data_IF_861629128566
#
_entry.id   IF_861629128566
#
_cell.length_a   1.000
_cell.length_b   1.000
_cell.length_c   1.000
_cell.angle_alpha   90.00
_cell.angle_beta   90.00
_cell.angle_gamma   90.00
#
_symmetry.space_group_name_H-M   'P 1'
#
loop_
_entity.id
_entity.type
_entity.pdbx_description
1 polymer ?
#
# COMPACT_ATOMS: atom_id res chain seq x y z
N UNK A 1 35.80 -65.65 -21.27
CA UNK A 1 34.98 -65.73 -20.54
C UNK A 1 34.57 -64.63 -19.70
N UNK A 2 33.77 -63.92 -19.73
CA UNK A 2 32.91 -63.27 -18.45
C UNK A 2 33.45 -62.71 -16.90
N UNK A 3 33.25 -61.39 -16.20
CA UNK A 3 32.29 -60.26 -16.45
C UNK A 3 32.82 -59.34 -16.59
N UNK A 4 32.40 -58.42 -17.13
CA UNK A 4 32.41 -56.93 -16.76
C UNK A 4 31.47 -56.78 -15.27
N UNK A 5 31.71 -56.13 -14.09
CA UNK A 5 30.47 -55.78 -13.32
C UNK A 5 30.44 -53.85 -13.69
N UNK A 6 29.31 -53.99 -14.07
CA UNK A 6 28.60 -52.60 -14.09
C UNK A 6 28.17 -52.26 -13.00
N UNK A 7 28.64 -51.22 -12.32
CA UNK A 7 27.63 -50.44 -11.11
C UNK A 7 27.21 -49.18 -11.77
N UNK A 8 26.00 -50.14 -11.77
CA UNK A 8 25.01 -49.06 -11.78
C UNK A 8 24.92 -48.20 -10.86
N UNK A 9 25.29 -46.92 -10.56
CA UNK A 9 25.33 -45.74 -9.49
C UNK A 9 23.57 -45.38 -9.84
N UNK A 10 22.16 -45.70 -9.36
CA UNK A 10 21.66 -44.94 -9.55
C UNK A 10 21.44 -43.91 -8.56
N UNK A 11 21.44 -42.69 -9.30
CA UNK A 11 21.39 -41.26 -8.49
C UNK A 11 20.01 -41.58 -8.46
N UNK A 12 19.52 -41.36 -7.08
CA UNK A 12 17.93 -41.03 -6.76
C UNK A 12 18.23 -39.24 -6.97
N UNK A 13 17.83 -38.81 -7.67
CA UNK A 13 17.88 -37.15 -7.81
C UNK A 13 16.41 -36.86 -6.91
N UNK A 14 16.32 -36.75 -5.62
CA UNK A 14 15.40 -36.18 -5.19
C UNK A 14 15.54 -34.99 -5.41
N UNK A 15 14.35 -34.69 -6.17
CA UNK A 15 14.03 -33.32 -6.51
C UNK A 15 13.07 -33.03 -5.31
N UNK A 16 13.45 -32.42 -4.27
CA UNK A 16 12.73 -31.79 -4.00
C UNK A 16 12.23 -30.70 -3.88
N UNK A 17 10.74 -31.03 -4.93
CA UNK A 17 10.13 -29.83 -4.63
C UNK A 17 10.04 -28.45 -3.79
N UNK A 18 10.68 -27.95 -3.63
CA UNK A 18 10.83 -26.58 -3.09
C UNK A 18 9.21 -26.54 -3.21
N UNK A 19 8.48 -26.50 -2.14
CA UNK A 19 7.16 -26.16 -1.73
C UNK A 19 7.80 -24.80 -1.51
N UNK A 20 7.78 -23.69 -2.57
CA UNK A 20 7.58 -22.05 -1.80
C UNK A 20 6.79 -22.06 -0.50
N UNK A 21 7.50 -21.41 0.60
CA UNK A 21 6.85 -21.55 1.78
C UNK A 21 5.10 -20.45 1.17
N UNK A 22 4.47 -20.74 1.21
CA UNK A 22 2.92 -19.49 1.51
C UNK A 22 3.56 -18.96 2.32
N UNK A 23 3.10 -17.43 2.05
CA UNK A 23 3.09 -16.24 2.71
C UNK A 23 1.97 -15.42 3.32
N UNK A 24 1.69 -14.62 4.31
CA UNK A 24 0.57 -14.07 4.64
C UNK A 24 0.55 -13.09 3.47
N UNK A 25 1.40 -12.56 2.75
CA UNK A 25 1.44 -11.26 1.71
C UNK A 25 0.82 -11.52 0.36
N UNK A 26 0.74 -11.00 -0.65
CA UNK A 26 0.72 -10.68 -1.88
C UNK A 26 1.80 -11.71 -2.49
N UNK A 27 1.41 -12.67 -3.38
CA UNK A 27 2.68 -13.35 -4.23
C UNK A 27 2.85 -12.79 -5.95
N UNK A 28 2.03 -11.34 -5.81
CA UNK A 28 1.81 -11.22 -7.35
C UNK A 28 1.51 -10.04 -7.68
N UNK A 29 2.24 -8.89 -8.75
CA UNK A 29 1.49 -7.68 -9.22
C UNK A 29 0.88 -8.18 -10.76
N UNK A 30 -0.30 -8.44 -11.05
CA UNK A 30 -1.37 -8.62 -12.33
C UNK A 30 -0.91 -7.64 -13.20
N UNK A 31 -1.26 -6.18 -12.20
CA UNK A 31 -1.22 -5.06 -13.19
C UNK A 31 -1.37 -3.87 -12.52
N UNK A 32 -0.20 -3.02 -13.07
CA UNK A 32 -1.01 -1.18 -12.87
C UNK A 32 -0.72 -0.61 -13.47
N UNK A 33 -2.16 0.40 -13.40
CA UNK A 33 -2.07 1.89 -14.07
C UNK A 33 -2.24 3.17 -13.58
N UNK A 34 -1.32 3.53 -13.12
CA UNK A 34 -1.78 4.97 -11.98
C UNK A 34 -2.08 5.78 -12.98
N UNK A 35 -2.96 6.70 -12.08
CA UNK A 35 -3.38 8.62 -12.54
C UNK A 35 -2.38 8.89 -12.48
N UNK A 36 -2.17 10.34 -13.39
CA UNK A 36 -1.49 11.40 -12.93
C UNK A 36 -1.27 12.15 -11.52
N UNK A 37 -0.03 12.14 -11.41
CA UNK A 37 0.41 12.81 -9.61
C UNK A 37 1.31 13.15 -9.54
N UNK A 38 1.77 13.29 -8.45
CA UNK A 38 3.08 14.53 -8.08
C UNK A 38 4.19 13.56 -7.86
N UNK A 39 3.85 12.25 -7.11
CA UNK A 39 4.88 10.52 -6.83
C UNK A 39 4.91 9.91 -8.37
N UNK A 40 4.53 9.94 -9.39
CA UNK A 40 4.56 9.05 -10.37
C UNK A 40 5.79 9.32 -11.45
N UNK A 41 6.38 8.51 -11.59
CA UNK A 41 7.70 7.89 -12.15
C UNK A 41 9.04 8.34 -11.22
N UNK A 42 8.53 8.74 -9.63
CA UNK A 42 9.64 8.70 -8.41
C UNK A 42 9.83 7.81 -7.65
N UNK A 43 8.33 6.72 -7.39
CA UNK A 43 7.60 5.53 -6.41
C UNK A 43 6.69 4.80 -7.21
N UNK A 44 7.40 3.62 -7.99
CA UNK A 44 8.74 3.63 -8.54
C UNK A 44 9.28 4.62 -9.16
N UNK A 45 10.89 4.89 -9.16
CA UNK A 45 11.43 5.40 -10.72
C UNK A 45 11.18 4.77 -11.60
N UNK A 46 10.99 5.63 -12.87
CA UNK A 46 11.34 5.65 -13.93
C UNK A 46 12.21 5.70 -14.83
N UNK A 47 12.90 4.78 -15.14
CA UNK A 47 14.41 4.81 -15.84
C UNK A 47 13.94 5.27 -17.22
N UNK A 48 14.50 5.51 -18.05
CA UNK A 48 14.10 5.89 -19.53
C UNK A 48 14.65 4.51 -20.23
N UNK A 49 13.34 3.94 -21.20
CA UNK A 49 12.94 3.15 -21.46
C UNK A 49 12.46 1.67 -21.02
N UNK A 50 11.83 2.01 -19.74
CA UNK A 50 11.10 1.37 -18.59
C UNK A 50 9.19 0.90 -19.40
N UNK A 51 9.71 -0.43 -19.59
CA UNK A 51 8.42 -0.92 -19.93
C UNK A 51 7.73 -1.08 -18.75
N UNK A 52 6.27 -1.05 -18.99
CA UNK A 52 5.02 -1.30 -17.87
C UNK A 52 5.42 -2.95 -16.80
N UNK A 53 6.02 -3.52 -17.51
CA UNK A 53 6.50 -4.93 -17.37
C UNK A 53 7.88 -4.84 -15.94
N UNK A 54 8.96 -3.50 -16.34
CA UNK A 54 9.97 -3.62 -16.00
C UNK A 54 9.17 -2.74 -14.47
N UNK A 55 8.14 -1.66 -14.68
CA UNK A 55 8.22 -0.88 -13.72
C UNK A 55 6.86 -1.97 -12.62
N UNK A 56 5.92 -2.74 -12.78
CA UNK A 56 5.62 -3.87 -12.14
C UNK A 56 6.56 -4.61 -11.43
N UNK A 57 7.65 -5.09 -12.26
CA UNK A 57 8.82 -6.01 -11.49
C UNK A 57 9.54 -5.16 -10.30
N UNK A 58 10.03 -3.27 -10.21
CA UNK A 58 10.13 -2.60 -9.58
C UNK A 58 9.37 -3.19 -8.28
N UNK A 59 8.30 -2.42 -8.20
CA UNK A 59 7.15 -2.68 -7.79
C UNK A 59 6.94 -3.80 -6.56
N UNK A 60 6.95 -4.95 -7.90
CA UNK A 60 6.88 -6.24 -7.46
C UNK A 60 8.59 -6.21 -5.93
N UNK A 61 9.72 -6.24 -6.26
CA UNK A 61 10.48 -5.49 -5.55
C UNK A 61 10.09 -5.23 -4.41
N UNK A 62 9.25 -4.31 -4.19
CA UNK A 62 9.34 -3.24 -2.87
C UNK A 62 8.23 -3.76 -2.14
N UNK A 63 6.93 -4.57 -2.53
CA UNK A 63 5.84 -5.02 -1.81
C UNK A 63 5.69 -6.72 -1.91
N UNK A 64 5.82 -7.17 -2.50
CA UNK A 64 5.89 -8.57 -2.89
C UNK A 64 6.65 -9.11 -1.27
N UNK A 65 5.62 -10.28 -0.63
CA UNK A 65 6.60 -11.15 0.37
C UNK A 65 6.40 -9.71 1.46
N UNK A 66 5.85 -8.98 1.62
CA UNK A 66 5.77 -8.03 3.08
C UNK A 66 4.62 -7.49 3.13
N UNK A 67 4.01 -7.17 4.29
CA UNK A 67 2.84 -6.51 4.48
C UNK A 67 2.85 -4.79 5.03
N UNK A 68 4.20 -4.53 4.59
CA UNK A 68 4.41 -2.96 4.37
C UNK A 68 6.01 -2.75 4.43
N UNK A 69 5.94 -2.82 2.97
CA UNK A 69 6.85 -2.57 2.22
C UNK A 69 7.02 -0.81 1.51
N UNK A 70 7.75 -0.63 0.61
CA UNK A 70 7.78 0.80 -0.12
C UNK A 70 6.62 1.33 -0.70
N UNK A 71 6.26 2.76 -0.55
CA UNK A 71 5.07 3.33 -0.23
C UNK A 71 4.89 3.45 -1.98
N UNK A 72 3.99 3.17 -2.69
CA UNK A 72 3.38 3.30 -4.30
C UNK A 72 2.43 4.12 -4.07
N UNK A 73 2.46 5.21 -4.99
CA UNK A 73 1.34 5.62 -4.61
C UNK A 73 0.52 5.30 -6.25
N UNK A 74 -0.84 5.84 -5.93
CA UNK A 74 -1.67 5.09 -7.41
C UNK A 74 -2.15 6.49 -8.43
N UNK A 75 -1.42 7.14 -7.63
CA UNK A 75 -2.27 8.96 -8.23
C UNK A 75 -3.60 9.13 -8.30
N UNK A 76 -3.76 10.41 -9.06
CA UNK A 76 -5.16 10.54 -8.65
C UNK A 76 -6.46 9.67 -9.31
N UNK A 77 -7.60 10.41 -8.97
CA UNK A 77 -8.80 9.18 -8.94
C UNK A 77 -8.96 7.73 -9.89
N UNK A 78 -9.31 6.90 -10.27
CA UNK A 78 -8.66 6.19 -10.92
C UNK A 78 -7.67 5.44 -10.88
N UNK A 79 -6.51 5.45 -11.01
CA UNK A 79 -5.02 4.90 -10.99
C UNK A 79 -5.36 3.81 -10.06
N UNK A 80 -4.54 2.91 -10.27
CA UNK A 80 -4.99 1.05 -9.43
C UNK A 80 -3.39 0.36 -9.71
N UNK A 81 -4.06 -0.64 -8.92
CA UNK A 81 -3.22 -1.60 -8.87
C UNK A 81 -4.10 -2.81 -8.44
N UNK A 82 -3.59 -4.16 -9.15
CA UNK A 82 -4.43 -5.17 -9.44
C UNK A 82 -3.05 -6.19 -8.61
N UNK A 83 -3.71 -7.25 -7.75
CA UNK A 83 -2.43 -8.19 -6.86
C UNK A 83 -3.17 -9.17 -6.42
N UNK A 84 -2.20 -10.74 -6.47
CA UNK A 84 -2.98 -11.85 -6.72
C UNK A 84 -2.21 -12.42 -4.94
N UNK A 85 -3.01 -13.61 -4.46
CA UNK A 85 -2.04 -14.06 -3.40
C UNK A 85 -1.81 -15.70 -3.98
N UNK A 86 -1.14 -15.81 -3.52
CA UNK A 86 -0.64 -17.81 -3.52
C UNK A 86 -1.67 -18.76 -3.11
N UNK A 87 -2.48 -18.15 -2.25
CA UNK A 87 -3.47 -18.71 -1.57
C UNK A 87 -5.13 -18.06 -2.01
N UNK A 88 -6.14 -18.60 -1.14
CA UNK A 88 -7.40 -17.82 -1.05
C UNK A 88 -7.45 -17.44 0.44
N UNK A 89 -7.33 -16.03 0.13
CA UNK A 89 -7.91 -15.66 1.89
C UNK A 89 -9.68 -16.21 2.07
N UNK A 90 -9.64 -16.70 2.87
CA UNK A 90 -10.88 -17.03 3.31
C UNK A 90 -11.64 -16.36 3.98
N UNK A 91 -13.53 -16.22 3.85
CA UNK A 91 -13.78 -15.12 4.58
C UNK A 91 -14.53 -15.51 5.81
N UNK A 92 -14.27 -15.12 6.82
CA UNK A 92 -14.69 -15.68 7.53
C UNK A 92 -15.32 -14.56 8.68
N UNK A 93 -16.75 -14.81 8.66
CA UNK A 93 -18.04 -14.42 8.75
C UNK A 93 -17.54 -13.43 10.20
N UNK A 94 -17.58 -11.86 9.95
CA UNK A 94 -17.34 -11.24 11.33
C UNK A 94 -15.91 -11.05 11.69
N UNK A 95 -15.03 -11.17 11.24
CA UNK A 95 -13.97 -11.00 11.09
C UNK A 95 -13.10 -10.26 10.43
N UNK A 96 -12.28 -9.35 10.35
CA UNK A 96 -11.19 -8.79 9.27
C UNK A 96 -10.52 -9.56 8.65
N UNK A 97 -10.41 -10.18 7.77
CA UNK A 97 -9.84 -10.92 6.41
C UNK A 97 -8.57 -10.35 5.86
N UNK A 98 -8.34 -9.24 5.65
CA UNK A 98 -7.68 -8.42 5.28
C UNK A 98 -6.76 -7.46 6.08
N UNK A 99 -5.25 -6.91 5.69
CA UNK A 99 -5.30 -5.33 5.96
C UNK A 99 -4.32 -5.31 4.40
N UNK A 100 -4.88 -3.87 3.94
CA UNK A 100 -4.00 -2.84 3.16
C UNK A 100 -3.36 -2.12 4.02
N UNK A 101 -1.74 -1.68 4.24
CA UNK A 101 -1.01 -0.59 4.75
C UNK A 101 -0.67 -0.10 3.72
N UNK A 102 -1.06 1.49 4.33
CA UNK A 102 -0.72 2.76 3.45
C UNK A 102 -0.06 3.47 4.21
N UNK A 103 -0.11 5.24 4.52
CA UNK A 103 0.89 5.87 4.85
C UNK A 103 -0.16 7.02 6.04
N UNK A 104 -1.78 7.01 5.39
CA UNK A 104 -2.76 7.88 6.52
C UNK A 104 -2.07 7.90 7.72
N UNK A 105 -2.73 9.53 7.85
CA UNK A 105 -2.22 10.05 9.35
C UNK A 105 -3.63 10.47 9.83
N UNK A 106 -3.82 10.47 11.00
CA UNK A 106 -5.02 11.31 11.83
C UNK A 106 -4.42 11.72 12.98
N UNK A 107 -4.73 13.34 13.19
CA UNK A 107 -4.51 14.39 14.07
C UNK A 107 -6.00 14.49 14.43
N UNK A 108 -5.60 15.40 15.70
CA UNK A 108 -7.01 15.78 15.86
C UNK A 108 -7.48 17.69 16.17
N UNK A 109 -8.70 17.64 14.79
CA UNK A 109 -8.18 19.12 14.74
C UNK A 109 -9.38 19.44 15.59
N UNK A 110 -9.15 20.70 16.24
CA UNK A 110 -9.44 21.56 17.48
C UNK A 110 -10.98 22.23 16.63
N UNK A 111 -10.56 22.83 15.57
CA UNK A 111 -11.34 23.73 15.24
C UNK A 111 -12.63 23.42 14.79
N UNK A 112 -12.74 21.49 14.33
CA UNK A 112 -13.71 21.05 13.63
C UNK A 112 -14.21 19.59 14.63
N UNK A 113 -13.57 19.96 15.93
CA UNK A 113 -13.54 18.82 16.91
C UNK A 113 -13.62 17.59 16.15
N UNK A 114 -13.03 17.16 15.12
CA UNK A 114 -13.21 15.68 14.06
C UNK A 114 -11.57 15.60 14.21
N UNK A 115 -11.41 14.39 13.81
CA UNK A 115 -10.33 13.70 13.35
C UNK A 115 -9.88 13.68 11.83
N UNK A 116 -8.89 14.13 11.20
CA UNK A 116 -8.53 14.37 9.57
C UNK A 116 -6.94 14.67 10.03
N UNK A 117 -6.03 14.10 8.39
CA UNK A 117 -4.73 14.61 8.44
C UNK A 117 -4.46 14.21 6.58
N UNK A 118 -4.15 13.21 6.63
CA UNK A 118 -4.05 12.95 5.13
C UNK A 118 -4.52 11.46 4.87
N UNK A 119 -6.02 11.55 4.65
CA UNK A 119 -6.89 10.08 4.57
C UNK A 119 -7.25 10.51 2.73
N UNK A 120 -6.54 9.75 1.98
CA UNK A 120 -6.50 9.48 0.64
C UNK A 120 -7.28 8.14 0.35
N UNK A 121 -8.36 8.10 0.47
CA UNK A 121 -9.34 6.70 0.11
C UNK A 121 -9.19 5.97 -0.87
N UNK A 122 -8.88 4.68 -0.85
CA UNK A 122 -8.62 3.84 -2.42
C UNK A 122 -9.91 2.94 -2.09
N UNK A 123 -10.62 2.76 -3.20
CA UNK A 123 -11.69 2.00 -3.14
C UNK A 123 -11.29 0.66 -3.26
N UNK A 124 -11.41 -0.46 -2.84
CA UNK A 124 -10.85 -1.72 -3.13
C UNK A 124 -12.25 -2.83 -3.52
N UNK A 125 -11.20 -3.68 -4.45
CA UNK A 125 -12.58 -4.77 -5.24
C UNK A 125 -11.64 -5.94 -4.82
N UNK A 126 -12.82 -6.79 -5.02
CA UNK A 126 -12.06 -8.12 -4.43
C UNK A 126 -12.43 -8.60 -5.82
N UNK A 127 -12.21 -10.31 -5.48
CA UNK A 127 -12.03 -11.65 -6.88
C UNK A 127 -11.97 -12.89 -6.72
N UNK A 128 -12.74 -13.62 -6.62
CA UNK A 128 -12.33 -15.18 -6.65
C UNK A 128 -11.99 -15.43 -8.27
N UNK A 129 -10.71 -16.49 -7.85
CA UNK A 129 -10.67 -17.12 -8.92
C UNK A 129 -11.66 -18.96 -9.04
N UNK A 130 -12.45 -18.05 -9.80
CA UNK A 130 -13.80 -19.14 -9.55
C UNK A 130 -13.82 -20.48 -10.49
N UNK A 131 -12.97 -19.90 -11.89
CA UNK A 131 -12.80 -21.14 -12.25
C UNK A 131 -11.43 -21.94 -13.01
N UNK A 132 -10.13 -21.39 -11.79
CA UNK A 132 -9.02 -21.81 -11.10
C UNK A 132 -8.11 -21.67 -12.32
N UNK A 133 -8.10 -20.74 -13.15
CA UNK A 133 -7.35 -20.48 -14.27
C UNK A 133 -5.58 -19.68 -13.70
N UNK A 134 -5.70 -19.09 -12.40
CA UNK A 134 -4.80 -18.26 -11.99
C UNK A 134 -5.01 -16.52 -12.21
N UNK A 135 -5.90 -16.75 -13.10
CA UNK A 135 -6.07 -14.86 -13.90
C UNK A 135 -7.26 -14.40 -13.19
N UNK A 136 -6.60 -12.95 -13.19
CA UNK A 136 -7.86 -12.06 -12.62
C UNK A 136 -8.85 -11.75 -13.47
N UNK A 137 -9.77 -12.52 -13.90
CA UNK A 137 -10.31 -12.56 -15.17
C UNK A 137 -12.23 -13.09 -15.00
N UNK A 138 -12.18 -13.54 -13.47
CA UNK A 138 -13.56 -13.13 -12.73
C UNK A 138 -14.72 -12.21 -12.73
N UNK A 139 -15.51 -12.35 -11.99
CA UNK A 139 -16.36 -11.05 -11.76
C UNK A 139 -15.71 -10.51 -10.37
N UNK A 140 -15.71 -9.00 -10.43
CA UNK A 140 -14.96 -8.46 -9.24
C UNK A 140 -16.25 -7.82 -8.85
N UNK A 141 -15.98 -7.48 -7.12
CA UNK A 141 -17.03 -6.67 -6.63
C UNK A 141 -16.31 -5.92 -5.52
N UNK A 142 -17.09 -4.66 -5.28
CA UNK A 142 -16.80 -3.42 -4.52
C UNK A 142 -16.94 -4.05 -2.94
N UNK A 143 -16.12 -3.81 -2.09
CA UNK A 143 -15.99 -3.76 -0.96
C UNK A 143 -16.55 -2.22 -0.24
N UNK A 144 -18.20 -2.32 -0.53
CA UNK A 144 -18.61 -1.21 0.41
C UNK A 144 -18.12 -0.83 1.51
N UNK A 145 -17.38 0.86 1.49
CA UNK A 145 -17.26 1.06 2.69
C UNK A 145 -18.06 2.14 3.14
N UNK A 146 -18.14 3.32 3.80
CA UNK A 146 -19.25 3.92 4.80
C UNK A 146 -19.54 5.09 4.00
N UNK A 147 -18.57 5.74 2.72
CA UNK A 147 -19.10 6.35 1.79
C UNK A 147 -19.75 5.76 0.77
N UNK A 148 -20.10 4.36 -0.02
CA UNK A 148 -20.47 3.64 -0.87
C UNK A 148 -22.07 4.32 -1.60
N UNK A 149 -22.62 4.62 -0.37
CA UNK A 149 -23.99 5.03 -0.36
C UNK A 149 -24.38 6.36 -0.14
N UNK A 150 -23.55 6.72 -0.07
CA UNK A 150 -23.70 8.12 0.36
C UNK A 150 -24.27 9.08 -1.35
N UNK A 151 -25.74 9.92 -0.39
CA UNK A 151 -26.01 10.37 -2.26
C UNK A 151 -24.83 11.07 -3.54
N UNK A 152 -23.71 11.39 -2.54
CA UNK A 152 -22.88 12.43 -3.34
C UNK A 152 -21.85 11.17 -3.89
N UNK A 153 -21.98 9.97 -3.86
CA UNK A 153 -20.88 8.97 -4.52
C UNK A 153 -21.67 8.49 -6.13
N UNK A 154 -20.65 8.84 -6.98
CA UNK A 154 -21.43 8.21 -8.32
C UNK A 154 -20.67 7.18 -8.50
N UNK A 155 -21.54 6.16 -9.15
CA UNK A 155 -21.09 4.75 -10.06
C UNK A 155 -21.29 5.33 -11.29
N UNK A 156 -20.47 4.21 -11.59
CA UNK A 156 -20.13 4.03 -13.30
C UNK A 156 -19.40 5.49 -14.13
N UNK A 157 -18.52 5.95 -12.81
CA UNK A 157 -17.72 7.23 -13.48
C UNK A 157 -16.60 7.35 -14.29
N UNK A 158 -16.54 7.91 -14.99
CA UNK A 158 -14.94 7.88 -15.79
C UNK A 158 -14.43 9.30 -15.77
N UNK A 159 -13.21 8.87 -15.49
CA UNK A 159 -12.45 10.13 -16.20
C UNK A 159 -11.20 10.06 -16.94
N UNK A 160 -10.72 10.61 -18.06
CA UNK A 160 -10.18 10.74 -19.12
C UNK A 160 -8.98 11.87 -18.60
N UNK A 161 -7.52 11.35 -18.62
CA UNK A 161 -6.46 12.06 -18.27
C UNK A 161 -5.69 12.59 -19.67
N UNK A 162 -5.20 13.68 -19.73
CA UNK A 162 -4.67 13.89 -21.33
C UNK A 162 -3.13 14.34 -21.15
N UNK A 163 -2.33 13.49 -21.64
CA UNK A 163 -0.29 13.62 -21.45
C UNK A 163 -0.46 14.95 -21.90
N UNK A 164 0.32 15.56 -21.72
CA UNK A 164 0.64 17.14 -21.75
C UNK A 164 1.23 17.24 -22.91
N UNK A 165 0.82 18.59 -24.14
CA UNK A 165 1.73 18.20 -25.40
C UNK A 165 3.23 18.79 -25.40
N UNK A 166 3.69 19.58 -23.97
CA UNK A 166 5.34 19.76 -23.38
C UNK A 166 4.94 19.84 -22.17
N UNK A 167 6.15 19.54 -21.08
CA UNK A 167 6.28 19.47 -20.02
C UNK A 167 6.83 20.85 -19.70
N UNK A 168 6.09 21.00 -18.70
CA UNK A 168 5.96 22.26 -17.86
C UNK A 168 6.91 22.75 -16.73
N UNK A 169 8.06 23.22 -16.79
CA UNK A 169 8.66 23.20 -15.75
C UNK A 169 7.80 24.42 -14.43
N UNK A 170 7.66 23.86 -13.54
CA UNK A 170 7.45 24.49 -12.20
C UNK A 170 8.26 24.92 -10.95
N UNK A 171 9.76 25.18 -11.78
CA UNK A 171 10.44 26.18 -10.68
C UNK A 171 10.49 27.41 -10.12
N UNK A 172 9.57 27.95 -10.48
CA UNK A 172 9.44 29.10 -9.88
C UNK A 172 7.83 29.30 -9.25
N UNK A 173 7.04 28.39 -9.11
CA UNK A 173 5.29 28.67 -9.28
C UNK A 173 4.78 27.17 -9.62
N UNK A 174 3.84 27.06 -9.25
CA UNK A 174 2.77 25.60 -9.77
C UNK A 174 2.23 26.03 -10.89
N UNK A 175 2.07 25.17 -11.36
CA UNK A 175 1.15 25.04 -12.27
C UNK A 175 -0.14 24.57 -12.56
N UNK A 176 -1.10 25.40 -12.52
CA UNK A 176 -2.58 25.05 -11.86
C UNK A 176 -2.91 24.63 -13.04
N UNK A 177 -2.59 24.27 -14.30
CA UNK A 177 -3.72 23.83 -15.69
C UNK A 177 -2.62 22.83 -16.03
N UNK A 178 -1.57 21.94 -16.09
CA UNK A 178 -0.69 20.89 -15.75
C UNK A 178 -1.40 19.11 -16.79
N UNK A 179 -2.36 18.60 -16.12
CA UNK A 179 -2.65 17.48 -16.75
C UNK A 179 -4.52 17.95 -16.79
N UNK A 180 -4.78 17.97 -17.88
CA UNK A 180 -6.22 18.14 -18.02
C UNK A 180 -6.84 16.91 -17.97
N UNK A 181 -7.87 17.18 -17.54
CA UNK A 181 -8.92 15.43 -17.61
C UNK A 181 -10.31 16.28 -17.46
N UNK A 182 -11.11 15.24 -18.29
CA UNK A 182 -12.66 15.51 -18.26
C UNK A 182 -13.41 14.34 -18.00
N UNK A 183 -14.38 14.38 -17.11
CA UNK A 183 -14.74 13.14 -16.95
C UNK A 183 -16.49 13.11 -17.89
N UNK A 184 -17.12 11.55 -17.55
CA UNK A 184 -18.31 11.15 -18.46
C UNK A 184 -19.92 12.31 -17.94
N UNK A 185 -19.59 13.18 -17.06
CA UNK A 185 -20.80 13.99 -16.82
C UNK A 185 -20.46 15.37 -17.54
N UNK A 186 -19.42 15.58 -18.79
CA UNK A 186 -19.17 17.00 -18.82
C UNK A 186 -18.65 18.16 -18.00
N UNK A 187 -17.79 17.54 -17.24
CA UNK A 187 -17.09 18.29 -16.51
C UNK A 187 -15.60 18.00 -16.81
N UNK A 188 -14.54 19.25 -16.05
CA UNK A 188 -13.32 18.90 -16.62
C UNK A 188 -12.54 20.00 -15.63
N UNK A 189 -10.93 19.19 -15.65
CA UNK A 189 -10.26 20.42 -14.75
C UNK A 189 -8.84 20.35 -14.65
N UNK A 190 -7.65 19.92 -13.96
CA UNK A 190 -6.49 19.56 -13.94
C UNK A 190 -5.80 19.34 -13.00
N UNK A 191 -5.00 18.32 -12.73
CA UNK A 191 -4.08 17.87 -11.97
C UNK A 191 -2.70 19.02 -11.88
N UNK A 192 -2.85 19.62 -11.09
CA UNK A 192 -2.23 20.55 -10.80
C UNK A 192 -0.54 20.26 -10.57
N UNK A 193 0.61 20.86 -11.50
CA UNK A 193 1.78 21.14 -11.06
C UNK A 193 2.94 21.37 -9.67
N UNK A 194 3.09 20.95 -8.80
CA UNK A 194 3.50 21.67 -7.43
C UNK A 194 4.88 22.04 -7.89
N UNK A 195 5.64 23.07 -7.20
CA UNK A 195 7.01 23.44 -7.14
C UNK A 195 7.83 22.20 -6.72
N UNK A 196 7.51 22.06 -5.57
CA UNK A 196 8.17 20.61 -5.20
C UNK A 196 8.87 19.54 -6.47
N UNK A 197 7.86 18.83 -6.77
CA UNK A 197 7.83 17.72 -7.81
C UNK A 197 8.21 18.13 -9.24
N UNK A 198 9.22 17.45 -10.12
CA UNK A 198 9.65 18.36 -10.94
C UNK A 198 9.51 17.31 -12.25
N UNK A 199 9.78 16.35 -11.86
CA UNK A 199 9.14 14.87 -12.96
C UNK A 199 7.55 15.16 -13.56
N UNK A 200 7.66 14.20 -14.77
CA UNK A 200 6.20 14.40 -15.45
C UNK A 200 5.76 13.73 -14.25
N UNK A 201 4.20 13.81 -14.51
CA UNK A 201 3.11 13.81 -13.56
C UNK A 201 2.49 12.42 -14.18
N UNK A 202 2.51 12.80 -15.55
CA UNK A 202 1.85 11.49 -16.68
C UNK A 202 2.87 10.15 -16.43
N UNK A 203 2.17 9.01 -16.34
CA UNK A 203 3.25 7.88 -16.18
C UNK A 203 3.99 8.12 -17.59
N UNK A 204 5.57 7.76 -17.52
CA UNK A 204 6.10 7.64 -18.67
C UNK A 204 6.54 6.48 -19.38
N UNK A 205 6.20 5.21 -18.79
CA UNK A 205 5.78 4.05 -19.54
C UNK A 205 4.59 3.47 -20.19
N UNK A 206 3.56 4.49 -20.56
CA UNK A 206 2.32 4.54 -20.80
C UNK A 206 2.88 5.16 -23.00
N UNK A 207 2.50 4.72 -23.34
CA UNK A 207 2.71 5.21 -24.97
C UNK A 207 1.31 5.47 -25.67
N UNK A 208 0.48 6.58 -24.71
CA UNK A 208 -1.01 6.84 -25.39
C UNK A 208 -0.81 8.47 -25.05
N UNK A 209 -2.09 8.85 -25.96
CA UNK A 209 -1.80 10.20 -25.65
C UNK A 209 -2.98 10.65 -24.33
N UNK A 210 -3.77 10.05 -23.84
CA UNK A 210 -4.67 9.51 -22.59
C UNK A 210 -4.68 8.57 -22.18
N UNK A 211 -4.97 8.64 -21.31
CA UNK A 211 -5.18 7.16 -20.02
C UNK A 211 -6.62 7.67 -19.40
N UNK A 212 -7.83 6.55 -19.47
CA UNK A 212 -8.99 6.67 -18.96
C UNK A 212 -9.40 6.05 -17.77
N UNK A 213 -9.96 6.01 -17.26
CA UNK A 213 -10.38 5.03 -15.87
C UNK A 213 -11.84 5.28 -15.37
N UNK A 214 -12.65 4.19 -15.38
CA UNK A 214 -13.69 3.87 -14.52
C UNK A 214 -14.18 3.34 -12.96
N UNK A 215 -14.74 3.75 -12.46
CA UNK A 215 -15.46 2.93 -11.39
C UNK A 215 -16.30 3.66 -10.57
N UNK A 216 -16.10 3.77 -9.69
CA UNK A 216 -17.06 4.62 -8.16
C UNK A 216 -16.14 5.63 -7.72
N UNK A 217 -17.05 6.97 -8.36
CA UNK A 217 -16.14 8.28 -7.55
C UNK A 217 -16.89 8.06 -5.45
N UNK A 218 -15.98 8.84 -4.60
CA UNK A 218 -16.16 8.81 -3.66
C UNK A 218 -16.62 10.73 -3.55
N UNK A 219 -17.50 11.29 -2.63
CA UNK A 219 -17.10 12.36 -2.53
C UNK A 219 -15.96 13.13 -1.93
N UNK A 220 -15.51 14.37 -2.43
CA UNK A 220 -14.84 15.20 -1.88
C UNK A 220 -14.45 14.62 0.07
N UNK A 221 -13.18 14.67 0.25
CA UNK A 221 -13.22 14.49 1.74
C UNK A 221 -12.53 15.72 2.16
N UNK A 222 -11.35 16.22 1.05
CA UNK A 222 -10.58 17.51 1.91
C UNK A 222 -11.43 18.57 1.84
N UNK A 223 -10.68 19.60 3.20
CA UNK A 223 -11.32 20.69 3.28
C UNK A 223 -10.41 21.87 3.48
N UNK A 224 -10.21 22.54 2.90
CA UNK A 224 -9.11 23.75 2.99
C UNK A 224 -9.33 25.19 4.05
N UNK A 225 -8.91 25.18 4.95
CA UNK A 225 -9.27 25.90 6.33
C UNK A 225 -9.03 27.87 5.61
N UNK A 226 -9.43 28.69 6.41
CA UNK A 226 -8.96 29.81 6.15
C UNK A 226 -7.51 30.16 5.71
N UNK A 227 -6.70 29.76 6.80
CA UNK A 227 -5.23 29.22 6.69
C UNK A 227 -4.69 28.61 5.30
N UNK A 228 -5.43 28.43 4.71
CA UNK A 228 -5.09 27.88 3.45
C UNK A 228 -3.73 26.58 3.45
N UNK A 229 -4.67 25.83 4.95
CA UNK A 229 -3.94 24.36 5.16
C UNK A 229 -5.06 23.94 4.37
N UNK A 230 -5.00 22.47 4.07
CA UNK A 230 -6.10 21.48 3.41
C UNK A 230 -6.32 20.24 4.63
N UNK A 231 -7.27 20.09 5.25
CA UNK A 231 -7.06 18.70 6.18
C UNK A 231 -8.41 17.50 5.26
N UNK A 232 -7.36 16.56 5.51
CA UNK A 232 -7.87 15.04 4.24
C UNK A 232 -9.00 14.52 5.71
N UNK A 233 -9.96 14.11 6.00
CA UNK A 233 -10.86 13.42 6.50
C UNK A 233 -11.25 12.27 6.23
N UNK A 234 -11.11 11.46 7.42
CA UNK A 234 -11.39 10.06 7.27
C UNK A 234 -12.89 9.60 6.47
N UNK A 235 -13.07 8.70 5.85
CA UNK A 235 -14.72 8.24 5.88
C UNK A 235 -14.73 7.22 7.11
N UNK A 236 -16.21 7.17 7.69
CA UNK A 236 -16.19 6.23 9.19
C UNK A 236 -15.53 5.12 9.17
N UNK A 237 -15.59 4.28 7.78
CA UNK A 237 -14.94 2.96 7.67
C UNK A 237 -14.72 2.11 6.26
N UNK A 238 -13.98 1.35 6.11
CA UNK A 238 -13.59 0.99 4.31
C UNK A 238 -12.35 1.45 4.27
N UNK A 239 -12.40 1.17 2.84
CA UNK A 239 -11.03 2.30 2.03
C UNK A 239 -9.91 1.90 2.33
N UNK A 240 -8.68 1.69 1.37
CA UNK A 240 -7.51 1.66 1.54
C UNK A 240 -6.82 3.19 1.90
N UNK A 241 -5.62 2.98 2.60
CA UNK A 241 -5.40 4.61 3.13
C UNK A 241 -6.50 5.79 3.60
N UNK A 242 -7.36 5.39 4.50
CA UNK A 242 -8.46 5.97 5.04
C UNK A 242 -8.10 6.28 6.65
N UNK A 243 -7.49 5.39 6.91
CA UNK A 243 -6.67 4.98 8.22
C UNK A 243 -5.78 4.76 8.50
N UNK A 244 -5.01 5.09 10.03
CA UNK A 244 -3.51 4.90 9.89
C UNK A 244 -3.68 3.34 9.95
N UNK A 245 -1.93 2.33 9.71
CA UNK A 245 -2.25 0.96 9.56
C UNK A 245 -2.21 0.59 11.11
N UNK A 246 -2.00 1.15 11.93
CA UNK A 246 -2.28 0.91 13.12
C UNK A 246 -3.43 0.61 14.16
N UNK A 247 -4.69 1.47 13.37
CA UNK A 247 -6.14 1.56 13.34
C UNK A 247 -6.41 0.09 13.11
N UNK A 248 -8.03 -0.47 13.64
CA UNK A 248 -8.34 -1.37 13.05
C UNK A 248 -9.47 -1.74 11.80
N UNK A 249 -9.64 -0.03 11.40
CA UNK A 249 -9.98 0.31 10.12
C UNK A 249 -9.53 0.66 9.27
N UNK A 250 -8.11 0.19 9.10
CA UNK A 250 -7.31 -0.02 7.73
C UNK A 250 -7.56 -1.77 7.69
N UNK A 251 -8.46 -2.51 8.14
CA UNK A 251 -8.74 -3.32 7.85
C UNK A 251 -10.04 -3.91 6.87
N UNK A 252 -10.02 -5.03 6.21
CA UNK A 252 -11.28 -5.14 5.40
C UNK A 252 -11.80 -6.05 5.91
N UNK A 253 -13.08 -6.46 6.07
CA UNK A 253 -14.17 -7.49 5.69
C UNK A 253 -14.25 -8.33 4.12
N UNK A 254 -14.81 -9.15 3.53
CA UNK A 254 -14.47 -9.33 2.71
C UNK A 254 -16.41 -9.49 2.41
N UNK A 255 -17.02 -9.53 3.92
CA UNK A 255 -18.70 -9.81 3.85
C UNK A 255 -18.80 -8.09 3.54
N UNK A 256 -17.86 -7.38 3.27
CA UNK A 256 -18.46 -6.06 2.71
C UNK A 256 -18.45 -6.22 1.03
N UNK A 257 -18.38 -7.00 0.27
CA UNK A 257 -18.58 -7.61 -1.03
C UNK A 257 -19.91 -7.12 -1.55
N UNK A 258 -20.32 -6.29 -2.64
CA UNK A 258 -21.41 -5.84 -3.08
C UNK A 258 -21.20 -6.04 -4.50
N UNK A 259 -22.25 -6.18 -5.51
CA UNK A 259 -22.69 -6.36 -6.49
C UNK A 259 -22.61 -5.15 -7.59
N UNK A 260 -22.75 -5.05 -8.93
CA UNK A 260 -22.64 -3.75 -9.81
C UNK A 260 -24.18 -3.18 -9.34
N UNK A 261 -25.61 -3.80 -8.73
CA UNK A 261 -26.31 -2.87 -8.24
C UNK A 261 -25.91 -2.68 -7.02
N UNK A 262 -25.43 -3.09 -5.98
CA UNK A 262 -25.03 -2.27 -4.93
C UNK A 262 -25.51 -3.56 -3.78
N UNK A 263 -25.96 -4.74 -3.90
CA UNK A 263 -26.57 -5.63 -3.55
C UNK A 263 -25.05 -6.47 -3.02
N UNK A 264 -25.45 -6.75 -1.65
CA UNK A 264 -24.45 -7.62 -0.49
C UNK A 264 -24.41 -8.96 -1.42
N UNK A 265 -23.32 -9.38 -1.63
CA UNK A 265 -22.71 -10.98 -1.88
C UNK A 265 -21.92 -11.48 -1.27
N UNK A 266 -22.18 -12.45 -0.87
CA UNK A 266 -21.70 -13.82 -0.04
C UNK A 266 -20.16 -14.66 -0.97
N UNK A 267 -19.38 -14.59 -0.48
CA UNK A 267 -18.05 -14.47 -1.37
C UNK A 267 -17.53 -15.60 -0.37
N UNK A 268 -16.93 -17.11 -0.14
CA UNK A 268 -16.27 -17.60 0.71
C UNK A 268 -14.91 -17.54 0.71
N UNK A 269 -14.41 -16.84 -0.29
CA UNK A 269 -13.04 -16.35 -0.20
C UNK A 269 -13.12 -15.29 -1.43
N UNK A 270 -11.77 -15.14 -1.27
CA UNK A 270 -10.73 -14.17 -2.40
C UNK A 270 -9.51 -14.24 -2.81
N UNK A 271 -8.87 -14.49 -4.18
CA UNK A 271 -7.93 -14.08 -4.49
C UNK A 271 -7.28 -13.03 -5.28
N UNK A 272 -8.02 -12.02 -5.76
CA UNK A 272 -7.24 -11.09 -5.98
C UNK A 272 -8.24 -9.48 -5.89
N UNK A 273 -7.19 -8.46 -5.88
CA UNK A 273 -7.32 -7.85 -4.95
C UNK A 273 -6.95 -6.64 -5.99
N UNK A 274 -7.95 -5.38 -5.84
CA UNK A 274 -8.15 -4.59 -6.80
C UNK A 274 -7.84 -3.19 -5.81
N UNK A 275 -6.85 -2.38 -5.79
CA UNK A 275 -6.89 -0.62 -5.32
C UNK A 275 -6.87 0.15 -6.16
N UNK A 276 -7.79 1.41 -6.47
CA UNK A 276 -7.93 2.55 -6.57
C UNK A 276 -7.78 3.86 -6.06
N UNK A 277 -7.70 4.99 -6.15
CA UNK A 277 -7.35 6.18 -6.02
C UNK A 277 -9.26 6.44 -5.86
N UNK A 278 -10.07 7.18 -4.97
CA UNK A 278 -11.22 6.95 -4.10
C UNK A 278 -12.09 8.01 -4.55
N UNK A 279 -11.32 9.29 -4.70
CA UNK A 279 -11.61 10.34 -4.81
C UNK A 279 -10.95 11.71 -5.70
N UNK A 280 -11.49 12.24 -6.70
CA UNK A 280 -11.31 13.41 -7.31
C UNK A 280 -10.96 14.95 -6.81
N UNK A 281 -10.07 14.99 -6.59
CA UNK A 281 -9.73 16.09 -5.45
C UNK A 281 -8.19 16.26 -5.82
N UNK A 282 -8.45 17.91 -6.01
CA UNK A 282 -6.87 18.83 -6.04
C UNK A 282 -7.11 19.44 -4.64
N UNK A 283 -6.28 19.23 -3.23
CA UNK A 283 -5.85 19.67 -2.22
C UNK A 283 -5.13 20.70 -2.16
N UNK A 284 -4.97 21.30 -2.79
CA UNK A 284 -4.32 22.80 -2.55
C UNK A 284 -2.59 22.61 -3.21
N UNK A 285 -2.23 24.37 -2.61
CA UNK A 285 -0.92 24.22 -3.35
C UNK A 285 0.18 23.61 -2.88
N UNK A 286 0.41 22.82 -1.52
CA UNK A 286 1.27 21.89 -1.09
C UNK A 286 1.02 20.08 -0.74
N UNK A 287 0.17 19.97 -1.24
CA UNK A 287 -0.99 18.56 -1.20
C UNK A 287 -0.49 17.99 -1.96
N UNK A 288 -1.30 18.82 -3.21
CA UNK A 288 -1.82 18.50 -4.95
C UNK A 288 -2.89 17.88 -5.01
N UNK A 289 -2.97 16.58 -5.69
CA UNK A 289 -4.12 15.86 -5.99
C UNK A 289 -4.00 14.80 -4.77
N UNK A 290 -5.47 14.14 -4.49
CA UNK A 290 -6.01 12.89 -3.34
C UNK A 290 -5.26 11.48 -4.41
N UNK A 291 -4.24 10.99 -3.46
CA UNK A 291 -3.49 10.13 -4.29
C UNK A 291 -3.95 8.75 -3.02
N UNK A 292 -4.18 7.76 -3.73
CA UNK A 292 -3.84 6.66 -2.68
C UNK A 292 -2.69 6.08 -2.42
N UNK A 293 -1.75 6.05 -1.34
CA UNK A 293 -1.03 4.74 -1.16
C UNK A 293 -0.98 4.01 -0.35
N UNK A 294 -0.02 2.87 -1.01
CA UNK A 294 -0.20 1.54 -0.45
C UNK A 294 1.41 0.74 -0.55
N UNK A 295 1.38 0.41 0.66
CA UNK A 295 2.80 -0.50 1.02
C UNK A 295 2.97 -1.91 1.04
N UNK A 296 1.27 -2.20 1.12
CA UNK A 296 1.45 -4.09 1.25
C UNK A 296 -0.06 -4.61 1.02
N UNK A 297 -0.46 -6.07 1.58
CA UNK A 297 -1.90 -6.44 1.39
C UNK A 297 -1.05 -7.82 2.65
N UNK A 298 -1.51 -7.91 3.77
CA UNK A 298 -1.53 -9.09 4.51
C UNK A 298 -2.87 -9.83 4.54
N UNK A 299 -3.06 -11.25 4.50
CA UNK A 299 -3.78 -12.15 4.51
C UNK A 299 -3.83 -11.93 6.67
N UNK A 300 -5.00 -12.27 7.13
CA UNK A 300 -4.49 -12.12 8.73
C UNK A 300 -5.48 -13.27 9.05
N UNK A 301 -5.75 -14.35 8.29
CA UNK A 301 -6.13 -15.72 8.62
C UNK A 301 -4.82 -16.55 8.07
N UNK A 302 -3.86 -16.39 7.85
CA UNK A 302 -2.85 -17.25 7.05
C UNK A 302 -2.20 -18.18 7.90
N UNK A 303 -1.83 -19.40 7.77
CA UNK A 303 -0.99 -20.15 8.87
C UNK A 303 -2.06 -20.92 9.80
N UNK A 304 -3.29 -20.45 9.90
CA UNK A 304 -4.47 -20.52 10.50
C UNK A 304 -5.45 -21.90 10.36
N UNK A 305 -5.27 -22.96 10.78
CA UNK A 305 -7.05 -23.21 10.84
C UNK A 305 -7.01 -22.76 12.27
N UNK A 306 -7.97 -21.53 12.08
CA UNK A 306 -8.17 -20.73 13.12
C UNK A 306 -6.92 -20.62 14.05
N UNK A 307 -6.23 -19.32 13.89
CA UNK A 307 -5.40 -19.00 14.94
C UNK A 307 -4.29 -18.03 14.13
N UNK A 308 -4.78 -16.74 14.12
CA UNK A 308 -3.88 -15.59 13.39
C UNK A 308 -2.38 -15.60 14.05
N UNK A 309 -1.12 -16.04 13.63
CA UNK A 309 -0.47 -16.01 14.22
C UNK A 309 0.09 -14.56 13.84
N UNK A 310 -0.04 -13.61 14.37
CA UNK A 310 0.55 -12.26 13.86
C UNK A 310 1.90 -12.68 13.78
N UNK A 311 2.46 -11.79 11.85
CA UNK A 311 4.06 -11.60 12.26
C UNK A 311 4.08 -10.54 13.35
N UNK A 312 5.86 -10.85 13.80
CA UNK A 312 5.53 -10.05 15.03
C UNK A 312 5.31 -8.64 15.06
N UNK A 313 4.74 -7.80 15.93
CA UNK A 313 4.37 -6.69 15.73
C UNK A 313 5.89 -6.39 16.48
N UNK A 314 6.67 -5.46 16.04
CA UNK A 314 7.79 -4.54 17.15
C UNK A 314 7.65 -2.91 16.54
N UNK A 315 6.89 -2.36 17.15
CA UNK A 315 6.95 -1.30 17.85
C UNK A 315 8.10 -0.30 17.99
N UNK A 316 8.99 0.61 17.12
CA UNK A 316 10.02 1.22 17.69
C UNK A 316 10.00 2.30 17.23
N UNK A 317 9.95 3.04 18.31
CA UNK A 317 9.83 4.95 18.24
C UNK A 317 11.05 5.37 17.49
N UNK A 318 10.83 6.28 16.50
CA UNK A 318 11.93 6.27 15.45
C UNK A 318 12.55 7.84 16.13
N UNK A 319 11.44 8.56 16.77
CA UNK A 319 12.35 9.82 17.22
C UNK A 319 12.65 9.37 18.44
N UNK A 320 13.97 9.47 19.20
CA UNK A 320 13.82 8.52 20.57
C UNK A 320 14.78 10.09 21.19
N UNK A 321 13.75 10.36 22.47
CA UNK A 321 14.36 11.66 23.07
C UNK A 321 15.27 11.15 24.34
N UNK A 322 14.79 10.70 25.72
CA UNK A 322 15.36 10.29 26.45
C UNK A 322 15.77 9.08 26.79
N UNK A 323 14.50 8.17 26.37
CA UNK A 323 14.11 6.75 26.12
C UNK A 323 13.74 5.99 24.68
N UNK A 324 14.47 4.67 24.54
CA UNK A 324 14.02 3.84 23.51
C UNK A 324 12.57 3.20 23.98
N UNK A 325 11.87 3.09 23.25
CA UNK A 325 10.28 2.32 23.52
C UNK A 325 10.26 1.47 22.60
N UNK A 326 10.17 0.10 23.04
CA UNK A 326 9.96 -1.16 21.90
C UNK A 326 8.88 -2.15 22.01
N UNK A 327 7.93 -2.06 21.61
CA UNK A 327 6.96 -3.18 21.79
C UNK A 327 7.28 -4.28 21.06
N UNK A 328 7.11 -5.56 21.83
CA UNK A 328 7.08 -7.32 20.81
C UNK A 328 6.12 -7.82 21.44
N UNK A 329 6.05 -9.05 19.95
CA UNK A 329 5.25 -10.14 20.09
C UNK A 329 6.03 -11.02 21.14
N UNK A 330 7.46 -11.32 20.81
CA UNK A 330 8.13 -12.28 21.36
C UNK A 330 9.55 -11.82 21.58
N UNK A 331 10.27 -12.90 22.55
CA UNK A 331 11.38 -12.02 22.89
C UNK A 331 12.40 -11.74 21.43
N UNK A 332 13.15 -10.86 21.16
CA UNK A 332 13.99 -10.25 20.39
C UNK A 332 15.72 -10.02 20.95
N UNK A 333 16.41 -10.61 20.50
CA UNK A 333 17.96 -10.29 20.12
C UNK A 333 18.28 -8.95 19.68
N UNK A 334 18.50 -7.36 20.41
CA UNK A 334 18.55 -6.21 19.47
C UNK A 334 19.95 -5.70 19.77
N UNK A 335 20.69 -4.78 18.22
CA UNK A 335 22.08 -4.49 18.31
C UNK A 335 21.88 -3.34 18.04
N UNK A 336 21.89 -2.30 19.52
CA UNK A 336 22.21 -1.09 18.68
C UNK A 336 24.06 -0.15 18.00
N UNK A 337 23.43 0.41 16.92
CA UNK A 337 24.77 0.50 15.83
C UNK A 337 24.94 2.23 15.69
N UNK A 338 25.85 2.37 15.86
CA UNK A 338 25.69 3.76 14.84
C UNK A 338 25.56 3.76 13.30
N UNK A 339 25.31 5.19 12.72
CA UNK A 339 25.37 5.06 11.16
C UNK A 339 26.56 4.07 10.24
N UNK A 340 27.60 3.82 11.17
CA UNK A 340 29.17 3.80 10.62
C UNK A 340 29.12 2.07 11.17
N UNK A 341 28.17 1.60 11.41
CA UNK A 341 28.18 -0.02 11.54
C UNK A 341 29.06 0.00 13.14
N UNK A 342 29.29 0.62 13.89
CA UNK A 342 30.02 0.52 15.29
C UNK A 342 28.50 0.11 16.42
N UNK A 343 29.16 -0.67 16.78
CA UNK A 343 28.38 -1.52 18.05
C UNK A 343 27.81 -0.67 19.42
N UNK A 344 26.95 0.05 19.50
CA UNK A 344 27.26 0.57 20.96
C UNK A 344 26.68 -0.80 22.30
N UNK A 345 25.46 -1.08 21.78
CA UNK A 345 25.29 -2.57 22.95
C UNK A 345 24.38 -3.13 22.38
N UNK A 346 24.60 -4.46 23.04
CA UNK A 346 23.40 -5.48 22.83
C UNK A 346 22.26 -5.69 23.70
N UNK A 347 21.25 -6.07 23.35
CA UNK A 347 19.83 -6.02 24.61
C UNK A 347 19.36 -6.92 24.08
N UNK A 348 18.79 -7.75 25.07
CA UNK A 348 17.88 -8.53 24.74
C UNK A 348 16.27 -7.89 25.31
N UNK A 349 15.34 -7.96 24.51
CA UNK A 349 14.12 -7.57 24.44
C UNK A 349 13.04 -8.84 25.02
N UNK A 350 12.17 -8.50 26.24
CA UNK A 350 11.37 -9.60 26.37
C UNK A 350 9.70 -9.21 25.49
N UNK A 351 9.01 -10.13 25.49
CA UNK A 351 7.73 -10.20 25.00
C UNK A 351 7.00 -9.25 26.04
N UNK A 352 6.55 -7.70 25.09
CA UNK A 352 5.69 -6.94 25.99
C UNK A 352 6.63 -5.70 25.64
N UNK A 353 5.89 -4.51 26.50
CA UNK A 353 6.99 -3.06 26.48
C UNK A 353 8.04 -3.29 26.93
N UNK A 354 9.58 -2.86 26.43
CA UNK A 354 10.33 -2.11 26.51
C UNK A 354 10.98 -1.12 26.73
N UNK A 355 11.91 -0.81 27.64
CA UNK A 355 12.52 0.96 27.90
C UNK A 355 13.47 0.51 27.60
N UNK A 356 14.55 1.33 27.42
CA UNK A 356 16.23 1.46 27.00
C UNK A 356 16.43 3.07 27.30
N UNK A 357 17.20 3.58 28.40
CA UNK A 357 17.56 4.58 28.82
C UNK A 357 18.65 5.09 27.76
N UNK A 358 18.34 6.17 26.39
CA UNK A 358 19.20 6.74 25.75
C UNK A 358 20.03 7.44 26.22
N UNK A 359 20.43 8.17 27.67
CA UNK A 359 20.14 9.59 27.74
C UNK A 359 22.04 9.91 27.67
N UNK A 360 22.69 8.71 27.67
CA UNK A 360 24.22 8.48 27.42
C UNK A 360 24.31 8.79 25.63
N UNK A 361 23.91 8.67 24.58
CA UNK A 361 23.62 8.77 23.29
C UNK A 361 23.74 10.12 22.78
N UNK A 362 24.68 10.81 21.92
CA UNK A 362 24.44 11.90 21.66
C UNK A 362 23.20 12.38 20.43
N UNK A 363 23.07 13.69 20.30
CA UNK A 363 21.79 13.70 18.83
C UNK A 363 22.37 12.85 17.74
N UNK A 364 21.67 12.51 16.91
CA UNK A 364 22.32 12.11 15.74
C UNK A 364 21.15 10.18 15.01
N UNK A 365 22.23 10.50 14.42
CA UNK A 365 21.12 8.79 13.99
C UNK A 365 21.89 7.50 14.23
N UNK A 366 20.87 6.97 14.76
CA UNK A 366 21.43 4.88 15.08
C UNK A 366 20.35 4.35 14.35
N UNK A 367 21.16 2.50 14.18
CA UNK A 367 20.51 1.76 13.43
C UNK A 367 20.19 0.66 14.63
N UNK A 368 19.20 0.67 14.85
CA UNK A 368 18.50 -0.77 16.07
C UNK A 368 18.48 -1.86 14.80
N UNK A 369 19.48 -3.13 15.23
CA UNK A 369 19.04 -4.60 14.47
C UNK A 369 18.18 -4.83 15.49
N UNK A 370 17.15 -5.83 14.83
CA UNK A 370 16.39 -6.82 15.99
C UNK A 370 16.59 -8.05 15.54
N UNK A 371 16.56 -9.48 15.85
CA UNK A 371 16.67 -10.55 15.58
C UNK A 371 16.13 -11.38 16.14
N UNK A 372 15.12 -12.46 16.01
CA UNK A 372 14.29 -12.97 16.67
C UNK A 372 15.24 -14.49 16.09
N UNK A 373 14.50 -15.31 17.45
CA UNK A 373 14.89 -16.77 17.33
C UNK A 373 15.45 -17.32 16.07
N UNK A 374 14.53 -17.42 15.35
CA UNK A 374 15.07 -18.17 13.78
C UNK A 374 16.04 -17.22 12.70
N UNK A 375 16.50 -16.51 13.72
CA UNK A 375 17.76 -15.65 12.62
C UNK A 375 16.92 -14.47 11.65
N UNK A 376 15.46 -14.19 11.66
CA UNK A 376 15.61 -13.06 10.62
C UNK A 376 15.44 -11.78 11.49
N UNK A 377 16.48 -11.00 10.75
CA UNK A 377 17.20 -9.42 10.88
C UNK A 377 16.75 -8.24 10.85
N UNK A 378 15.56 -7.52 11.27
CA UNK A 378 15.10 -6.47 10.81
C UNK A 378 15.70 -4.87 11.27
N UNK A 379 15.75 -4.12 10.58
CA UNK A 379 17.07 -2.66 11.23
C UNK A 379 16.37 -1.66 10.99
N UNK A 380 16.13 -0.65 12.44
CA UNK A 380 15.30 0.13 12.16
C UNK A 380 16.15 1.88 12.14
N UNK A 381 15.80 2.51 11.93
CA UNK A 381 16.70 3.96 11.85
C UNK A 381 15.62 4.74 13.35
N UNK A 382 16.84 5.20 13.89
CA UNK A 382 16.70 6.34 15.40
C UNK A 382 16.85 6.89 14.95
N UNK A 383 16.23 8.33 15.69
CA UNK A 383 17.23 9.49 15.23
C UNK A 383 16.87 10.03 16.99
N UNK A 384 18.02 10.60 17.60
CA UNK A 384 18.11 11.56 19.03
C UNK A 384 18.19 12.74 19.13
#
# INVERSE_FOLDING_TARGET
MKHKLAFIISVFICTSAICAETTPYISKIIDFVPAPGQFINVIPAYDEGDTKEDIIAKIGSQIIGTGNGTLLSLGAWGGYIIVGFDHTIPNIIGEYDFHISGNAHLSYIEETQRYGGSCEPGIVMVSRDANNNGLADDEWFELAGSGHYLPETKKKYEVTYYKPSAEMDASTQNIANYILWKDNQGEQGYISKNVFHKQSYFPLWIDADSITFSGTLLPPNGVTGINGYTILYAFDWGYADNYPNNDERSRFKIEWAVDNNGNPVHLDGIDFIKIYTGVLQNNGFMIGECSTEIAGITDLHFGSGNTANFVDKVFVSSNIGKELRINTTIPLFGTLLTINGTIITEINFQKGNNILSTNHLQKGIYLLQLTDACGTSHVYKLIK
#
